data_IF_444708166340
#
_entry.id   IF_444708166340
#
_cell.length_a   1.000
_cell.length_b   1.000
_cell.length_c   1.000
_cell.angle_alpha   90.00
_cell.angle_beta   90.00
_cell.angle_gamma   90.00
#
_symmetry.space_group_name_H-M   'P 1'
#
loop_
_entity.id
_entity.type
_entity.pdbx_description
1 polymer ?
#
# COMPACT_ATOMS: atom_id res chain seq x y z
N UNK A 1 -15.60 -16.98 7.72
CA UNK A 1 -14.71 -16.83 6.42
C UNK A 1 -14.60 -16.13 5.41
N UNK A 2 -14.23 -15.16 5.19
CA UNK A 2 -14.54 -14.79 3.63
C UNK A 2 -13.32 -15.15 2.91
N UNK A 3 -13.54 -15.70 1.59
CA UNK A 3 -12.75 -16.15 0.46
C UNK A 3 -13.06 -15.00 -0.50
N UNK A 4 -11.55 -14.76 -0.61
CA UNK A 4 -11.07 -14.00 -2.29
C UNK A 4 -10.18 -14.77 -3.14
N UNK A 5 -10.08 -15.16 -4.31
CA UNK A 5 -9.68 -15.98 -5.33
C UNK A 5 -9.26 -17.30 -4.25
N UNK A 6 -8.13 -17.75 -4.13
CA UNK A 6 -7.84 -19.27 -2.95
C UNK A 6 -7.07 -18.90 -2.01
N UNK A 7 -7.66 -17.23 -1.80
CA UNK A 7 -7.11 -16.86 -0.13
C UNK A 7 -8.42 -16.56 0.53
N UNK A 8 -8.14 -17.50 1.73
CA UNK A 8 -8.70 -17.49 3.39
C UNK A 8 -8.70 -15.96 4.12
N UNK A 9 -9.24 -15.40 4.55
CA UNK A 9 -9.37 -13.42 5.08
C UNK A 9 -10.42 -14.26 6.15
N UNK A 10 -9.42 -13.14 7.12
CA UNK A 10 -10.68 -13.22 8.77
C UNK A 10 -11.90 -11.99 8.43
N UNK A 11 -11.67 -11.14 7.70
CA UNK A 11 -12.68 -10.23 7.04
C UNK A 11 -13.15 -9.52 5.08
N UNK A 12 -13.93 -9.04 4.90
CA UNK A 12 -13.57 -8.29 3.67
C UNK A 12 -13.16 -6.69 3.47
N UNK A 13 -12.23 -6.48 4.78
CA UNK A 13 -11.81 -5.49 4.70
C UNK A 13 -10.26 -5.58 4.41
N UNK A 14 -10.26 -4.44 3.62
CA UNK A 14 -8.70 -4.11 2.32
C UNK A 14 -8.17 -2.28 2.96
N UNK A 15 -7.09 -2.46 3.12
CA UNK A 15 -6.28 -0.68 2.81
C UNK A 15 -5.37 -1.12 1.43
N UNK A 16 -6.64 0.06 0.72
CA UNK A 16 -5.84 0.42 -0.86
C UNK A 16 -4.64 0.71 -0.80
N UNK A 17 -3.79 1.08 -2.25
CA UNK A 17 -2.88 1.38 -2.29
C UNK A 17 -2.65 2.63 -2.73
N UNK A 18 -1.48 3.63 -2.30
CA UNK A 18 -1.07 4.73 -2.25
C UNK A 18 -1.35 5.35 -1.03
N UNK A 19 -1.79 4.62 0.35
CA UNK A 19 -1.76 4.74 2.06
C UNK A 19 -0.23 4.25 2.24
N UNK A 20 -0.08 3.36 2.03
CA UNK A 20 1.67 2.70 2.46
C UNK A 20 2.75 2.22 1.01
N UNK A 21 3.05 3.33 0.57
CA UNK A 21 3.82 3.37 -0.74
C UNK A 21 4.93 2.61 -0.47
N UNK A 22 5.59 2.85 0.63
CA UNK A 22 7.15 2.34 0.51
C UNK A 22 7.11 0.74 1.46
N UNK A 23 5.92 0.38 1.95
CA UNK A 23 5.19 -1.00 3.17
C UNK A 23 6.15 -1.08 3.69
N UNK A 24 6.16 0.15 4.74
CA UNK A 24 6.36 0.79 5.95
C UNK A 24 5.44 0.37 7.47
N UNK A 25 4.29 0.36 6.94
CA UNK A 25 2.98 0.13 7.95
C UNK A 25 2.34 -0.97 7.76
N UNK A 26 3.12 -2.14 7.21
CA UNK A 26 2.28 -3.23 6.84
C UNK A 26 1.56 -3.90 7.99
N UNK A 27 2.71 -4.34 8.74
CA UNK A 27 2.35 -4.95 10.03
C UNK A 27 1.43 -4.15 11.10
N UNK A 28 1.87 -2.46 11.29
CA UNK A 28 0.75 -1.71 12.05
C UNK A 28 -0.87 -2.47 11.32
N UNK A 29 -1.13 -1.80 9.52
CA UNK A 29 -1.98 -2.41 9.29
C UNK A 29 -3.20 -3.62 9.52
N UNK A 30 -2.32 -4.76 9.50
CA UNK A 30 -2.35 -6.33 9.69
C UNK A 30 -3.14 -5.93 11.22
N UNK A 31 -2.35 -5.63 12.30
CA UNK A 31 -2.37 -5.84 13.83
C UNK A 31 -3.84 -4.72 13.56
N UNK A 32 -4.30 -3.83 13.23
CA UNK A 32 -5.59 -2.96 13.07
C UNK A 32 -6.64 -3.80 12.87
N UNK A 33 -6.55 -4.96 11.70
CA UNK A 33 -7.48 -5.75 11.46
C UNK A 33 -7.73 -5.78 9.61
N UNK A 34 -6.94 -5.04 9.00
CA UNK A 34 -7.50 -5.30 7.65
C UNK A 34 -6.38 -6.59 6.89
N UNK A 35 -7.79 -6.93 6.13
CA UNK A 35 -7.34 -8.66 6.18
C UNK A 35 -6.48 -8.45 4.44
N UNK A 36 -6.67 -7.19 3.75
CA UNK A 36 -5.74 -7.39 2.59
C UNK A 36 -4.75 -5.98 3.24
N UNK A 37 -3.89 -5.66 2.70
CA UNK A 37 -2.77 -4.35 2.53
C UNK A 37 -2.04 -4.46 1.11
N UNK A 38 -2.28 -3.25 0.96
CA UNK A 38 -1.77 -3.09 -0.86
C UNK A 38 -1.12 -1.78 -0.72
N UNK A 39 0.45 -2.43 -0.78
CA UNK A 39 1.22 -1.36 -0.93
C UNK A 39 1.52 -1.04 -2.48
N UNK A 40 2.13 0.70 -2.03
CA UNK A 40 2.66 1.02 -3.45
C UNK A 40 1.70 2.26 -3.60
N UNK A 41 1.69 2.84 -4.94
CA UNK A 41 2.21 2.20 -6.22
C UNK A 41 4.01 2.31 -6.20
N UNK A 42 4.53 1.59 -6.24
CA UNK A 42 5.66 1.48 -6.54
C UNK A 42 6.48 1.30 -8.15
N UNK A 43 7.69 2.36 -8.22
CA UNK A 43 8.01 2.17 -9.73
C UNK A 43 9.59 1.68 -9.58
N UNK A 44 9.82 1.05 -10.56
CA UNK A 44 11.59 0.56 -11.01
C UNK A 44 12.61 0.69 -10.30
N UNK A 45 12.62 2.52 -10.81
CA UNK A 45 13.51 3.23 -10.14
C UNK A 45 12.88 4.38 -8.75
N UNK A 46 13.78 4.92 -8.15
CA UNK A 46 13.20 6.00 -6.99
C UNK A 46 12.51 7.37 -8.11
N UNK A 47 11.38 7.66 -7.28
CA UNK A 47 11.19 9.35 -8.12
C UNK A 47 10.32 10.11 -6.80
N UNK A 48 10.96 11.64 -6.29
CA UNK A 48 10.12 12.05 -5.64
C UNK A 48 8.71 12.34 -6.01
N UNK A 49 8.03 12.31 -7.02
CA UNK A 49 6.65 12.27 -7.40
C UNK A 49 6.37 14.39 -7.76
N UNK A 50 5.70 15.04 -8.22
CA UNK A 50 5.25 16.05 -8.14
C UNK A 50 5.51 17.01 -6.66
N UNK A 51 5.54 18.42 -6.93
CA UNK A 51 5.64 19.30 -6.16
C UNK A 51 4.93 19.56 -5.02
N UNK A 52 4.83 19.83 -3.86
CA UNK A 52 3.90 20.12 -2.84
C UNK A 52 3.41 21.71 -3.08
N UNK A 53 2.16 21.84 -2.77
CA UNK A 53 1.44 21.24 -2.06
C UNK A 53 0.34 20.12 -3.04
N UNK A 54 0.81 19.08 -2.66
CA UNK A 54 -0.10 17.74 -3.43
C UNK A 54 -1.51 16.80 -3.00
N UNK A 55 -1.60 17.06 -2.06
CA UNK A 55 -2.80 16.30 -1.33
C UNK A 55 -3.90 17.29 -0.21
N UNK A 56 -5.23 17.07 -0.57
CA UNK A 56 -6.00 18.50 -0.51
C UNK A 56 -7.47 17.64 0.27
N UNK A 57 -7.35 17.80 1.55
CA UNK A 57 -8.84 17.33 1.98
C UNK A 57 -10.14 18.11 1.84
N UNK A 58 -10.84 17.58 1.91
CA UNK A 58 -12.26 18.63 1.38
C UNK A 58 -13.50 17.97 2.68
N UNK A 59 -12.99 18.40 3.97
CA UNK A 59 -14.26 17.65 4.58
C UNK A 59 -15.49 18.05 4.53
N UNK A 60 -16.21 18.81 4.57
CA UNK A 60 -17.78 19.15 3.66
C UNK A 60 -17.93 18.10 2.98
N UNK A 61 -17.30 17.68 1.87
CA UNK A 61 -17.67 16.86 0.72
C UNK A 61 -17.32 15.20 1.16
N UNK A 62 -16.61 15.30 2.53
CA UNK A 62 -15.79 13.82 2.97
C UNK A 62 -15.03 12.76 2.27
N UNK A 63 -13.87 14.06 1.34
CA UNK A 63 -13.20 13.50 0.18
C UNK A 63 -11.73 14.36 0.42
N UNK A 64 -10.99 13.43 -0.52
CA UNK A 64 -9.60 14.15 -0.71
C UNK A 64 -9.37 14.14 -2.06
N UNK A 65 -8.48 15.04 -2.52
CA UNK A 65 -7.66 15.38 -4.08
C UNK A 65 -6.12 15.18 -3.83
N UNK A 66 -5.56 14.32 -4.58
CA UNK A 66 -4.10 14.11 -4.72
C UNK A 66 -3.53 14.13 -6.21
N UNK A 67 -1.94 14.58 -6.20
CA UNK A 67 -1.35 14.64 -7.91
C UNK A 67 -0.48 14.56 -7.31
N UNK A 68 0.24 13.30 -6.41
CA UNK A 68 1.13 12.78 -6.00
C UNK A 68 2.14 12.41 -7.10
N UNK A 69 1.50 12.05 -8.68
CA UNK A 69 2.69 11.29 -9.16
C UNK A 69 3.55 10.22 -8.98
N UNK A 70 3.02 9.21 -8.12
CA UNK A 70 3.87 8.22 -7.74
C UNK A 70 5.04 8.34 -7.38
N UNK A 71 5.13 9.11 -6.34
CA UNK A 71 6.52 9.13 -5.10
C UNK A 71 6.74 7.67 -4.66
N UNK A 72 7.91 7.56 -4.68
CA UNK A 72 8.34 5.96 -4.74
C UNK A 72 9.63 5.62 -4.62
N UNK A 73 10.03 5.22 -3.51
CA UNK A 73 11.45 4.81 -3.08
C UNK A 73 12.17 3.48 -4.50
N UNK A 74 11.51 3.08 -5.22
CA UNK A 74 11.95 1.89 -6.19
C UNK A 74 11.54 0.76 -5.94
N UNK A 75 11.81 0.05 -7.08
CA UNK A 75 11.48 -1.28 -6.93
C UNK A 75 12.69 -2.54 -5.67
N UNK A 76 13.89 -2.00 -5.89
CA UNK A 76 14.95 -2.54 -5.02
C UNK A 76 14.92 -2.18 -3.58
N UNK A 77 14.57 -1.15 -3.44
CA UNK A 77 14.61 -0.70 -1.93
C UNK A 77 13.34 -0.95 -1.36
N UNK A 78 11.99 -1.23 -1.85
CA UNK A 78 11.14 -1.83 -1.28
C UNK A 78 10.83 -3.52 -1.64
N UNK A 79 11.65 -4.33 -2.25
CA UNK A 79 11.23 -5.28 -2.57
C UNK A 79 12.48 -5.89 -1.10
N UNK A 80 13.76 -5.19 -0.63
CA UNK A 80 14.45 -5.66 0.21
C UNK A 80 13.27 -5.46 1.62
N UNK A 81 12.84 -4.46 1.62
CA UNK A 81 11.70 -4.47 2.56
C UNK A 81 11.06 -5.56 3.02
N UNK A 82 10.31 -6.12 1.60
CA UNK A 82 9.27 -6.72 1.60
C UNK A 82 10.01 -8.31 2.39
N UNK A 83 10.91 -8.23 2.16
CA UNK A 83 11.69 -10.02 2.05
C UNK A 83 11.95 -9.74 3.37
N UNK A 84 12.05 -8.88 4.39
CA UNK A 84 12.52 -9.02 5.67
C UNK A 84 11.11 -9.17 6.49
N UNK A 85 9.94 -9.03 6.34
CA UNK A 85 8.67 -8.83 6.74
C UNK A 85 8.37 -9.95 7.32
N UNK A 86 7.85 -10.38 8.42
CA UNK A 86 7.39 -11.48 9.32
C UNK A 86 6.42 -11.68 8.63
N UNK A 87 6.74 -13.22 8.03
CA UNK A 87 5.51 -13.63 7.19
C UNK A 87 4.35 -14.43 7.56
N UNK A 88 4.19 -14.52 9.38
CA UNK A 88 3.33 -15.24 9.67
C UNK A 88 2.31 -14.20 10.14
N UNK A 89 2.45 -12.66 9.97
CA UNK A 89 1.39 -12.02 9.84
C UNK A 89 0.91 -12.26 8.37
N UNK A 90 1.12 -12.56 7.37
CA UNK A 90 0.55 -12.87 5.49
C UNK A 90 -0.63 -13.99 5.69
N UNK A 91 -0.56 -14.89 7.33
CA UNK A 91 -1.85 -16.18 7.39
C UNK A 91 -2.99 -15.04 7.49
N UNK A 92 -3.88 -16.03 6.79
CA UNK A 92 -5.22 -15.12 6.99
C UNK A 92 -5.44 -13.97 6.18
N UNK A 93 -4.69 -13.62 5.27
CA UNK A 93 -4.58 -12.09 4.95
C UNK A 93 -3.95 -11.93 3.34
N UNK A 94 -3.96 -11.04 2.94
CA UNK A 94 -3.41 -10.92 1.17
C UNK A 94 -2.32 -9.60 1.35
N UNK A 95 -1.11 -9.82 1.22
CA UNK A 95 -0.29 -8.59 1.07
C UNK A 95 0.01 -8.28 -0.93
N UNK A 96 -0.82 -7.63 -1.24
CA UNK A 96 -0.64 -6.78 -2.60
C UNK A 96 0.52 -6.03 -2.85
N UNK A 97 1.21 -5.73 -3.84
CA UNK A 97 1.69 -5.19 -4.55
C UNK A 97 1.63 -4.25 -5.76
N UNK A 98 0.75 -3.12 -5.13
CA UNK A 98 0.86 -2.14 -6.66
C UNK A 98 2.03 -1.43 -7.43
N UNK A 99 2.15 -1.74 -8.63
CA UNK A 99 3.52 -1.29 -9.55
C UNK A 99 3.09 -0.47 -10.00
N UNK A 100 3.72 0.57 -10.60
CA UNK A 100 3.68 1.53 -11.40
C UNK A 100 4.74 2.10 -12.28
N UNK A 101 4.72 2.48 -13.50
CA UNK A 101 5.86 2.91 -14.54
C UNK A 101 6.88 4.12 -13.97
N UNK A 102 7.66 4.40 -14.28
CA UNK A 102 8.25 5.66 -14.06
C UNK A 102 7.61 6.59 -15.11
N UNK A 103 7.72 8.04 -14.58
CA UNK A 103 7.14 8.85 -15.80
C UNK A 103 7.93 8.55 -16.89
#
# INVERSE_FOLDING_TARGET
NTKFLNYELNNPLGIAAGFDKQGDAVLGLRNMGFSIVEVGSITPEPQLGNPKPRVFRLPEDNAVINRYGFNSDGHDKVHNKMQNLDKSLLQNGLLGINLGKNK
#
